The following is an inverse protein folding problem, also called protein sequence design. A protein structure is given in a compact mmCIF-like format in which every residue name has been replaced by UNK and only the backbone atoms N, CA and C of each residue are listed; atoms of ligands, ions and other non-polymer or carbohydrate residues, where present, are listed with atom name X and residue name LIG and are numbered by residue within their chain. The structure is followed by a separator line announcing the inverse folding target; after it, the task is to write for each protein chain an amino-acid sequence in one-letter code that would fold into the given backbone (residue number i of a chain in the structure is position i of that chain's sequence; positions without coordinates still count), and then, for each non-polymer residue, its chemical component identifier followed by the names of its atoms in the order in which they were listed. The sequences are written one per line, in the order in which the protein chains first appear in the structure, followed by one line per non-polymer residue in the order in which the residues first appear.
data_IF_245639006867
#
_entry.id   IF_245639006867
#
_cell.length_a   1.000
_cell.length_b   1.000
_cell.length_c   1.000
_cell.angle_alpha   90.00
_cell.angle_beta   90.00
_cell.angle_gamma   90.00
#
_symmetry.space_group_name_H-M   'P 1'
#
loop_
_entity.id
_entity.type
_entity.pdbx_description
1 polymer ?
#
# COMPACT_ATOMS: atom_id res chain seq x y z
N UNK A 1 -12.60 -7.29 3.71
CA UNK A 1 -11.39 -7.01 4.66
C UNK A 1 -11.44 -5.71 4.28
N UNK A 2 -10.56 -4.96 5.42
CA UNK A 2 -10.55 -3.76 5.10
C UNK A 2 -8.96 -3.77 5.18
N UNK A 3 -7.95 -3.07 4.81
CA UNK A 3 -6.98 -3.25 5.16
C UNK A 3 -6.31 -2.02 5.60
N UNK A 4 -5.45 -1.82 6.80
CA UNK A 4 -5.73 -1.19 7.64
C UNK A 4 -4.31 -0.27 7.85
N UNK A 5 -4.09 0.71 7.38
CA UNK A 5 -2.40 1.46 7.42
C UNK A 5 -3.04 3.06 8.38
N UNK A 6 -2.93 2.17 9.65
CA UNK A 6 -2.64 3.31 10.71
C UNK A 6 -1.75 3.11 11.66
N UNK A 7 -1.69 3.82 12.62
CA UNK A 7 -0.88 3.80 13.73
C UNK A 7 -0.08 2.32 14.09
N UNK A 8 -0.65 1.52 14.08
CA UNK A 8 -0.71 0.20 14.38
C UNK A 8 0.50 -0.78 13.15
N UNK A 9 -0.03 -0.15 12.38
CA UNK A 9 1.28 -0.49 10.83
C UNK A 9 2.05 0.08 10.76
N UNK A 10 2.17 1.64 11.20
CA UNK A 10 3.21 2.07 11.81
C UNK A 10 3.95 1.39 12.52
N UNK A 11 3.57 1.40 13.95
CA UNK A 11 4.47 0.52 14.91
C UNK A 11 5.06 -0.79 14.08
N UNK A 12 4.02 -1.51 13.73
CA UNK A 12 4.39 -2.58 13.34
C UNK A 12 5.71 -2.69 12.29
N UNK A 13 6.21 -1.46 11.44
CA UNK A 13 7.72 -1.78 11.08
C UNK A 13 8.04 -0.41 10.98
N UNK A 14 7.86 -0.43 12.38
CA UNK A 14 9.13 0.20 13.78
C UNK A 14 8.91 1.65 13.18
N UNK A 15 8.06 2.39 13.00
CA UNK A 15 7.63 3.78 12.75
C UNK A 15 6.81 4.43 13.52
N UNK A 16 6.90 3.75 14.82
CA UNK A 16 5.80 4.05 15.87
C UNK A 16 6.12 5.37 16.52
N UNK A 17 7.44 5.84 16.24
CA UNK A 17 7.82 7.18 16.81
C UNK A 17 7.50 8.86 15.85
N UNK A 18 7.14 8.23 14.78
CA UNK A 18 6.04 9.52 13.75
C UNK A 18 5.06 10.33 14.34
N UNK A 19 4.86 11.31 14.32
CA UNK A 19 3.82 12.10 14.81
C UNK A 19 3.13 13.36 13.94
N UNK A 20 2.01 13.69 14.09
CA UNK A 20 1.46 14.58 13.62
C UNK A 20 1.64 14.59 12.01
N UNK A 21 2.31 15.70 11.53
CA UNK A 21 2.04 15.72 9.86
C UNK A 21 2.77 14.71 9.15
N UNK A 22 3.88 14.22 10.08
CA UNK A 22 5.04 13.40 9.35
C UNK A 22 4.26 11.74 9.43
N UNK A 23 3.53 11.66 10.38
CA UNK A 23 2.23 9.95 10.53
C UNK A 23 1.57 10.55 9.64
N UNK A 24 0.28 11.31 9.27
CA UNK A 24 -0.29 11.13 8.25
C UNK A 24 0.58 11.30 6.78
N UNK A 25 1.04 12.20 6.32
CA UNK A 25 1.65 12.05 5.35
C UNK A 25 2.43 11.12 5.10
N UNK A 26 3.16 10.03 5.76
CA UNK A 26 3.68 8.80 5.36
C UNK A 26 2.23 7.64 5.06
N UNK A 27 1.10 8.05 6.11
CA UNK A 27 0.27 7.07 5.93
C UNK A 27 -0.60 7.13 4.17
N UNK A 28 -0.35 8.74 4.33
CA UNK A 28 -1.11 8.83 2.40
C UNK A 28 -0.31 8.41 1.59
N UNK A 29 1.08 8.62 2.05
CA UNK A 29 2.41 7.94 0.96
C UNK A 29 1.78 6.31 0.50
N UNK A 30 1.55 5.69 1.72
CA UNK A 30 1.53 4.29 1.96
C UNK A 30 0.19 4.04 0.91
N UNK A 31 -0.97 4.53 1.17
CA UNK A 31 -2.18 4.46 1.07
C UNK A 31 -1.60 4.40 -1.12
N UNK A 32 -1.24 5.47 -1.60
CA UNK A 32 -1.34 5.65 -2.72
C UNK A 32 -0.40 4.63 -3.28
N UNK A 33 0.27 4.52 -2.76
CA UNK A 33 1.83 3.92 -3.20
C UNK A 33 0.98 2.43 -3.11
N UNK A 34 -0.15 1.65 -2.45
CA UNK A 34 -0.79 0.57 -2.35
C UNK A 34 -1.78 0.23 -3.80
N UNK A 35 -2.68 1.72 -3.81
CA UNK A 35 -3.75 1.70 -4.77
C UNK A 35 -3.16 1.86 -5.87
N UNK A 36 -2.33 2.76 -6.13
CA UNK A 36 -1.11 2.44 -7.35
C UNK A 36 -0.87 0.43 -8.00
N UNK A 37 0.18 -0.08 -7.06
CA UNK A 37 0.31 -1.25 -7.12
C UNK A 37 -0.50 -1.97 -7.64
N UNK A 38 -1.51 -2.12 -6.52
CA UNK A 38 -3.00 -3.13 -6.65
C UNK A 38 -3.21 -2.93 -8.43
N UNK A 39 -3.73 -1.53 -8.66
CA UNK A 39 -4.28 -1.10 -9.74
C UNK A 39 -3.47 -1.44 -10.95
N UNK A 40 -2.16 -1.46 -10.96
CA UNK A 40 -0.86 -2.14 -11.80
C UNK A 40 -1.12 -3.64 -11.96
N UNK A 41 -0.65 -4.08 -11.33
CA UNK A 41 -0.98 -5.74 -11.43
C UNK A 41 -2.52 -6.05 -11.24
N UNK A 42 -3.46 -5.44 -10.98
CA UNK A 42 -5.53 -5.99 -11.51
C UNK A 42 -4.99 -6.05 -13.48
N UNK A 43 -4.62 -4.43 -13.59
CA UNK A 43 -4.68 -4.04 -15.41
C UNK A 43 -3.72 -5.04 -15.75
N UNK A 44 -2.38 -5.15 -15.26
CA UNK A 44 -1.74 -6.43 -16.41
C UNK A 44 -2.09 -8.12 -16.22
N UNK A 45 -3.23 -7.78 -15.87
CA UNK A 45 -4.14 -9.18 -15.71
C UNK A 45 -4.92 -9.35 -16.29
N UNK A 46 -5.89 -8.01 -16.79
CA UNK A 46 -6.94 -7.79 -17.47
C UNK A 46 -6.40 -7.70 -19.14
N UNK A 47 -7.59 -8.42 -20.16
CA UNK A 47 -7.57 -7.50 -21.11
C UNK A 47 -7.83 -6.51 -21.98
N UNK A 48 -7.06 -5.59 -22.99
CA UNK A 48 -7.97 -4.13 -23.13
C UNK A 48 -9.11 -4.09 -22.82
N UNK A 49 -10.09 -5.35 -23.59
CA UNK A 49 -11.18 -4.75 -23.57
C UNK A 49 -12.45 -4.73 -21.70
N UNK A 50 -11.25 -5.26 -21.11
CA UNK A 50 -11.82 -5.37 -19.87
C UNK A 50 -11.38 -4.04 -19.20
N UNK A 51 -10.11 -3.97 -18.90
CA UNK A 51 -9.88 -2.70 -18.84
C UNK A 51 -10.49 -1.09 -18.93
N UNK A 52 -11.19 -1.33 -20.26
CA UNK A 52 -12.10 -0.10 -20.76
C UNK A 52 -13.50 -0.99 -20.31
N UNK A 53 -13.46 -1.65 -19.83
CA UNK A 53 -15.04 -1.81 -18.97
C UNK A 53 -14.94 -1.34 -17.32
N UNK A 54 -13.37 -1.73 -17.12
CA UNK A 54 -13.30 -1.48 -15.66
C UNK A 54 -13.38 0.26 -15.44
N UNK A 55 -13.13 0.84 -16.40
CA UNK A 55 -12.29 2.61 -16.31
C UNK A 55 -13.82 3.08 -16.67
N UNK A 56 -14.74 2.38 -16.97
CA UNK A 56 -16.24 3.21 -17.62
C UNK A 56 -16.59 3.02 -15.93
N UNK A 57 -16.70 1.86 -14.97
CA UNK A 57 -17.20 1.92 -14.03
C UNK A 57 -16.40 2.54 -12.82
N UNK A 58 -15.48 2.86 -12.45
CA UNK A 58 -14.58 3.67 -11.97
C UNK A 58 -15.01 5.11 -12.03
N UNK A 59 -15.06 6.03 -13.20
CA UNK A 59 -15.61 7.17 -13.79
C UNK A 59 -16.49 7.52 -12.84
N UNK A 60 -17.89 6.88 -13.00
CA UNK A 60 -18.72 7.18 -12.20
C UNK A 60 -18.73 7.39 -10.67
N UNK A 61 -17.70 6.92 -9.53
CA UNK A 61 -17.56 7.56 -8.56
C UNK A 61 -18.25 6.08 -7.82
N UNK A 62 -18.54 4.86 -8.40
CA UNK A 62 -19.26 3.93 -8.04
C UNK A 62 -18.57 3.05 -7.45
N UNK A 63 -17.85 3.04 -6.28
CA UNK A 63 -17.04 1.93 -5.35
C UNK A 63 -17.86 0.71 -5.62
N UNK A 64 -18.90 0.95 -5.21
CA UNK A 64 -19.67 -0.94 -5.72
C UNK A 64 -19.69 -1.32 -6.48
N UNK A 65 -19.95 -0.52 -7.98
CA UNK A 65 -20.11 -1.34 -9.49
C UNK A 65 -18.39 -1.84 -9.42
N UNK A 66 -17.63 -0.75 -9.11
CA UNK A 66 -15.66 -1.39 -9.00
C UNK A 66 -15.67 -2.84 -8.38
N UNK A 67 -16.35 -2.45 -7.32
CA UNK A 67 -16.21 -4.16 -6.24
C UNK A 67 -17.19 -5.09 -7.23
N UNK A 68 -18.37 -4.91 -7.79
CA UNK A 68 -18.86 -5.91 -7.96
C UNK A 68 -18.33 -6.39 -9.56
N UNK A 69 -17.95 -5.40 -10.15
CA UNK A 69 -16.80 -5.96 -11.17
C UNK A 69 -15.82 -6.93 -11.16
N UNK A 70 -14.54 -6.56 -10.15
CA UNK A 70 -13.54 -7.16 -9.82
C UNK A 70 -14.53 -8.54 -9.04
N UNK A 71 -15.41 -8.49 -8.60
CA UNK A 71 -15.42 -10.15 -8.06
C UNK A 71 -15.98 -10.96 -9.45
N UNK A 72 -16.64 -10.46 -10.99
CA UNK A 72 -17.02 -11.01 -11.58
C UNK A 72 -16.06 -11.24 -12.36
N UNK A 73 -15.12 -10.39 -13.01
CA UNK A 73 -13.75 -10.65 -13.86
C UNK A 73 -12.87 -10.99 -13.10
N UNK A 74 -12.29 -10.17 -11.63
CA UNK A 74 -11.15 -10.58 -11.03
C UNK A 74 -11.45 -11.24 -9.97
N UNK A 75 -11.91 -12.38 -9.43
CA UNK A 75 -12.41 -13.21 -8.41
C UNK A 75 -10.84 -12.91 -6.81
N UNK A 76 -9.81 -13.42 -7.56
CA UNK A 76 -8.91 -13.21 -6.73
C UNK A 76 -8.08 -11.71 -6.49
N UNK A 77 -8.91 -10.63 -6.48
CA UNK A 77 -8.18 -9.57 -6.71
C UNK A 77 -7.83 -8.80 -5.08
N UNK A 78 -8.41 -9.73 -4.07
CA UNK A 78 -8.60 -9.34 -3.02
C UNK A 78 -7.53 -10.33 -2.12
N UNK A 79 -6.85 -11.38 -3.21
CA UNK A 79 -5.33 -11.53 -3.09
C UNK A 79 -4.07 -11.02 -3.42
N UNK A 80 -4.46 -10.21 -4.40
CA UNK A 80 -3.66 -9.36 -4.92
C UNK A 80 -3.30 -8.47 -4.25
N UNK A 81 -4.35 -7.65 -3.13
CA UNK A 81 -4.44 -6.40 -2.51
C UNK A 81 -3.70 -6.86 -1.48
N UNK A 82 -4.14 -8.45 -1.01
CA UNK A 82 -3.27 -8.68 0.09
C UNK A 82 -1.76 -9.03 0.24
N UNK A 83 -1.24 -9.68 -1.58
CA UNK A 83 -0.13 -9.85 -1.37
C UNK A 83 0.60 -8.54 -1.81
N UNK A 84 -0.28 -7.59 -2.57
CA UNK A 84 0.92 -6.01 -2.52
C UNK A 84 1.22 -5.55 -0.82
N UNK A 85 -0.31 -5.57 -0.65
CA UNK A 85 0.39 -5.25 1.22
C UNK A 85 1.39 -5.64 2.04
N UNK A 86 1.07 -6.98 1.63
CA UNK A 86 2.47 -7.44 2.37
C UNK A 86 3.86 -7.00 1.80
N UNK A 87 4.00 -7.49 0.79
CA UNK A 87 5.33 -6.53 -0.28
C UNK A 87 5.63 -5.19 0.46
N UNK A 88 4.58 -4.45 0.11
CA UNK A 88 4.77 -3.24 0.58
C UNK A 88 5.24 -2.85 2.24
N UNK A 89 4.79 -3.74 3.01
CA UNK A 89 4.88 -3.71 4.60
C UNK A 89 6.31 -4.01 4.53
N UNK A 90 6.84 -5.16 3.78
CA UNK A 90 7.88 -5.53 3.83
C UNK A 90 9.29 -4.31 3.53
N UNK A 91 8.57 -4.19 2.27
CA UNK A 91 10.01 -3.20 2.18
C UNK A 91 9.72 -1.78 2.63
N UNK A 92 8.66 -1.09 3.11
CA UNK A 92 8.52 0.06 4.22
C UNK A 92 9.48 -0.30 5.51
N UNK A 93 8.71 -1.50 6.07
CA UNK A 93 9.85 -1.81 7.21
C UNK A 93 11.71 -2.46 6.87
N UNK A 94 12.07 -2.46 5.73
CA UNK A 94 13.71 -2.86 5.36
C UNK A 94 13.79 -1.45 5.45
N UNK A 95 13.17 -0.17 4.46
CA UNK A 95 13.72 0.58 4.51
C UNK A 95 14.01 1.97 5.83
N UNK A 96 12.71 1.66 6.58
CA UNK A 96 12.73 2.29 7.79
C UNK A 96 14.05 1.67 8.98
N UNK A 97 14.04 0.26 8.99
CA UNK A 97 15.57 -0.10 9.51
C UNK A 97 17.03 0.35 8.83
N UNK A 98 16.89 0.97 7.72
CA UNK A 98 18.07 1.40 6.99
C UNK A 98 17.97 2.75 7.55
N UNK A 99 16.83 3.27 7.10
CA UNK A 99 16.93 4.45 7.86
C UNK A 99 17.86 4.93 9.21
N UNK A 100 17.08 3.84 10.17
CA UNK A 100 17.75 4.36 11.57
C UNK A 100 18.92 3.55 11.63
N UNK A 101 19.41 2.40 10.78
CA UNK A 101 21.20 2.18 10.84
C UNK A 101 22.00 3.57 10.83
N UNK A 102 21.34 4.35 9.53
CA UNK A 102 22.15 4.82 8.51
C UNK A 102 22.02 6.52 9.71
N UNK A 103 21.32 6.97 10.41
CA UNK A 103 21.32 7.88 11.47
C UNK A 103 21.55 7.31 12.64
N UNK A 104 22.11 6.45 13.17
CA UNK A 104 22.71 5.93 14.37
C UNK A 104 23.63 7.17 14.85
N UNK A 105 23.20 7.91 15.55
CA UNK A 105 24.83 8.67 16.21
C UNK A 105 25.73 7.78 16.58
N UNK A 106 26.84 7.89 15.91
CA UNK A 106 27.81 7.37 16.49
C UNK A 106 28.39 7.33 18.16
N UNK A 107 27.92 6.50 18.75
CA UNK A 107 28.15 7.07 20.17
C UNK A 107 28.75 5.68 20.34
N UNK A 108 29.98 5.69 19.78
CA UNK A 108 30.89 4.49 19.40
C UNK A 108 32.54 5.14 19.59
N UNK A 109 32.80 6.50 19.68
CA UNK A 109 34.07 7.00 20.09
C UNK A 109 34.25 7.01 21.40
N UNK A 110 34.78 5.86 22.08
CA UNK A 110 35.72 6.12 23.16
C UNK A 110 37.17 5.61 23.35
N UNK A 111 37.96 5.94 23.98
CA UNK A 111 39.72 5.79 23.37
C UNK A 111 40.55 4.78 23.50
#
# INVERSE_FOLDING_TARGET
MKIQLDHRFLADIGLAGLLGADEQAFLDYAYETLEHRVGMELAGRMSDDQLAEFERVIDDNDEAGATQWLNEHAPDYRKVVRAEFERLKDELRAQAAALRETYRPESGASP
#
